data_IF_815318335237
#
_entry.id   IF_815318335237
#
_cell.length_a   1.000
_cell.length_b   1.000
_cell.length_c   1.000
_cell.angle_alpha   90.00
_cell.angle_beta   90.00
_cell.angle_gamma   90.00
#
_symmetry.space_group_name_H-M   'P 1'
#
loop_
_entity.id
_entity.type
_entity.pdbx_description
1 polymer ?
#
# COMPACT_ATOMS: atom_id res chain seq x y z
N UNK A 1 -7.42 8.93 0.56
CA UNK A 1 -8.62 9.97 0.52
C UNK A 1 -9.30 9.41 -0.63
N UNK A 2 -10.72 9.87 -0.74
CA UNK A 2 -11.17 9.91 -1.92
C UNK A 2 -11.11 10.55 -2.63
N UNK A 3 -11.27 10.08 -4.43
CA UNK A 3 -11.13 10.99 -5.38
C UNK A 3 -12.40 11.83 -6.04
N UNK A 4 -12.27 12.45 -7.02
CA UNK A 4 -13.61 13.17 -7.09
C UNK A 4 -13.51 13.05 -8.95
N UNK A 5 -14.64 13.01 -9.16
CA UNK A 5 -14.71 13.19 -11.00
C UNK A 5 -14.28 14.46 -11.72
N UNK A 6 -14.64 15.30 -10.85
CA UNK A 6 -14.54 16.73 -11.32
C UNK A 6 -13.06 17.22 -10.94
N UNK A 7 -12.45 16.94 -11.54
CA UNK A 7 -10.82 18.25 -12.00
C UNK A 7 -10.44 18.73 -10.52
N UNK A 8 -11.39 19.82 -10.86
CA UNK A 8 -10.94 20.70 -9.71
C UNK A 8 -11.21 20.80 -8.10
N UNK A 9 -12.16 19.54 -8.05
CA UNK A 9 -12.31 19.01 -6.94
C UNK A 9 -11.51 18.08 -6.23
N UNK A 10 -10.94 17.55 -7.09
CA UNK A 10 -10.00 16.00 -6.96
C UNK A 10 -8.63 16.79 -6.48
N UNK A 11 -8.36 18.19 -7.46
CA UNK A 11 -7.45 18.80 -6.74
C UNK A 11 -7.35 19.13 -5.60
N UNK A 12 -8.21 19.90 -4.93
CA UNK A 12 -8.43 20.36 -3.80
C UNK A 12 -8.28 19.16 -2.57
N UNK A 13 -9.00 18.01 -3.04
CA UNK A 13 -8.64 16.59 -2.23
C UNK A 13 -7.32 16.16 -2.22
N UNK A 14 -6.52 16.85 -3.44
CA UNK A 14 -5.22 16.41 -3.69
C UNK A 14 -4.03 17.41 -2.74
N UNK A 15 -4.52 18.36 -2.42
CA UNK A 15 -3.83 19.40 -1.83
C UNK A 15 -4.20 19.65 -0.63
N UNK A 16 -5.29 19.28 0.11
CA UNK A 16 -5.68 18.71 1.61
C UNK A 16 -4.85 17.15 1.96
N UNK A 17 -4.79 16.88 0.92
CA UNK A 17 -4.05 15.27 1.69
C UNK A 17 -2.44 15.24 1.67
N UNK A 18 -2.29 16.40 0.99
CA UNK A 18 -0.50 16.92 0.76
C UNK A 18 -0.24 17.70 1.88
N UNK A 19 -1.56 18.56 2.65
CA UNK A 19 -1.06 19.18 3.78
C UNK A 19 -1.31 18.23 5.27
N UNK A 20 -2.21 17.43 5.09
CA UNK A 20 -2.55 16.44 5.88
C UNK A 20 -1.37 15.87 6.98
N UNK A 21 -1.27 16.11 8.21
CA UNK A 21 0.05 15.41 9.44
C UNK A 21 -0.52 14.18 9.11
N UNK A 22 -1.54 13.79 9.16
CA UNK A 22 -2.23 12.31 9.93
C UNK A 22 -1.12 11.45 8.46
N UNK A 23 -2.08 11.57 7.32
CA UNK A 23 -1.61 10.94 6.24
C UNK A 23 -0.10 10.40 5.63
N UNK A 24 0.90 12.17 5.95
CA UNK A 24 2.12 12.26 5.83
C UNK A 24 2.86 11.45 7.03
N UNK A 25 2.22 11.19 8.32
CA UNK A 25 2.97 10.52 8.80
C UNK A 25 2.83 9.05 8.63
N UNK A 26 1.97 8.54 8.27
CA UNK A 26 1.40 6.85 8.03
C UNK A 26 2.77 6.56 6.48
N UNK A 27 2.28 7.18 5.69
CA UNK A 27 3.17 7.51 4.58
C UNK A 27 4.69 7.72 4.99
N UNK A 28 5.43 8.21 5.77
CA UNK A 28 6.28 8.02 6.66
C UNK A 28 7.02 7.22 6.86
N UNK A 29 6.33 6.25 7.92
CA UNK A 29 6.80 5.00 8.57
C UNK A 29 6.60 4.10 7.94
N UNK A 30 6.08 4.20 6.88
CA UNK A 30 6.64 2.93 5.59
C UNK A 30 7.83 3.05 5.03
N UNK A 31 8.36 4.45 4.19
CA UNK A 31 9.37 5.19 3.52
C UNK A 31 10.40 4.63 4.90
N UNK A 32 10.41 5.24 5.89
CA UNK A 32 11.39 4.59 7.09
C UNK A 32 11.59 3.49 7.39
N UNK A 33 10.70 2.51 7.57
CA UNK A 33 10.74 1.12 7.54
C UNK A 33 11.46 0.64 6.44
N UNK A 34 11.19 0.80 4.83
CA UNK A 34 11.79 0.57 4.02
C UNK A 34 13.54 0.96 3.90
N UNK A 35 13.37 2.16 3.86
CA UNK A 35 15.12 2.46 3.99
C UNK A 35 15.88 1.91 4.89
N UNK A 36 15.34 1.59 5.96
CA UNK A 36 16.09 0.60 7.27
C UNK A 36 16.17 -0.48 6.89
N UNK A 37 15.63 -0.93 5.71
CA UNK A 37 15.57 -2.38 5.75
C UNK A 37 16.61 -2.68 4.79
N UNK A 38 16.48 -1.47 4.00
CA UNK A 38 17.82 -1.55 2.36
C UNK A 38 19.15 -1.17 3.15
N UNK A 39 19.17 -0.25 4.11
CA UNK A 39 20.36 0.87 4.20
C UNK A 39 21.37 -0.32 4.51
N UNK A 40 21.85 -1.17 4.90
CA UNK A 40 22.92 -2.37 5.10
C UNK A 40 23.65 -2.74 3.77
N UNK A 41 22.55 -3.04 2.53
CA UNK A 41 22.57 -3.54 0.92
C UNK A 41 22.72 -2.10 0.62
N UNK A 42 22.78 -1.38 0.35
CA UNK A 42 22.66 -0.16 -1.12
C UNK A 42 23.78 0.89 -0.44
N UNK A 43 24.45 1.11 -1.84
CA UNK A 43 25.46 2.45 -1.69
C UNK A 43 24.70 3.66 -1.58
N UNK A 44 23.73 4.03 -2.39
CA UNK A 44 22.47 5.16 -1.90
C UNK A 44 21.35 4.89 -1.91
N UNK A 45 20.57 6.31 -0.98
CA UNK A 45 19.83 5.85 -0.73
C UNK A 45 18.89 7.47 -0.98
N UNK A 46 17.86 7.38 -2.09
CA UNK A 46 17.34 8.70 -2.20
C UNK A 46 15.44 8.36 -1.79
N UNK A 47 14.75 9.28 -1.20
CA UNK A 47 13.40 9.68 -1.03
C UNK A 47 13.45 11.26 -1.47
N UNK A 48 12.42 10.71 -2.68
CA UNK A 48 11.88 11.92 -3.51
C UNK A 48 10.83 12.22 -2.36
N UNK A 49 10.61 14.04 -2.99
CA UNK A 49 9.69 14.15 -2.03
C UNK A 49 8.19 13.59 -2.79
N UNK A 50 7.18 14.25 -1.59
CA UNK A 50 5.82 13.33 -1.68
C UNK A 50 5.11 14.36 -2.77
N UNK A 51 4.26 13.03 -3.89
CA UNK A 51 3.53 13.66 -4.81
C UNK A 51 2.31 12.85 -4.35
N UNK A 52 1.00 13.51 -5.18
CA UNK A 52 -0.32 12.90 -4.96
C UNK A 52 -0.83 11.92 -6.37
N UNK A 53 -0.45 10.81 -6.25
CA UNK A 53 -1.23 10.04 -7.22
C UNK A 53 -2.79 9.70 -7.10
N UNK A 54 -3.18 10.19 -8.20
CA UNK A 54 -4.97 10.35 -8.13
C UNK A 54 -5.20 9.01 -8.98
N UNK A 55 -5.80 7.99 -8.29
CA UNK A 55 -6.63 6.90 -8.75
C UNK A 55 -8.39 7.16 -9.52
N UNK A 56 -8.43 6.44 -9.81
CA UNK A 56 -10.29 6.88 -10.06
C UNK A 56 -11.34 6.93 -9.22
N UNK A 57 -10.88 6.39 -8.27
CA UNK A 57 -11.45 6.31 -6.50
C UNK A 57 -11.03 6.89 -5.53
N UNK A 58 -10.06 6.95 -5.52
CA UNK A 58 -8.49 7.21 -4.56
C UNK A 58 -8.17 7.86 -4.58
N UNK A 59 -7.30 8.53 -4.43
CA UNK A 59 -6.25 9.42 -4.08
C UNK A 59 -5.08 9.38 -2.98
N UNK A 60 -3.75 8.73 -3.31
CA UNK A 60 -2.73 8.43 -2.49
C UNK A 60 -1.78 9.53 -2.09
N UNK A 61 -0.70 9.60 -1.10
CA UNK A 61 0.52 10.03 -0.84
C UNK A 61 1.45 9.01 -1.83
N UNK A 62 2.25 9.14 -2.59
CA UNK A 62 3.40 8.34 -2.85
C UNK A 62 4.67 8.97 -3.56
N UNK A 63 5.51 8.41 -2.79
CA UNK A 63 6.86 8.92 -2.07
C UNK A 63 7.65 7.87 -3.08
N UNK A 64 8.50 8.19 -4.64
CA UNK A 64 9.85 7.15 -4.75
C UNK A 64 10.98 6.89 -3.91
N UNK A 65 11.36 5.76 -4.04
CA UNK A 65 12.67 5.72 -3.25
C UNK A 65 13.28 5.44 -4.64
N UNK A 66 14.77 5.41 -4.28
CA UNK A 66 15.86 4.89 -5.42
C UNK A 66 17.12 4.37 -5.29
N UNK A 67 17.33 3.47 -4.99
CA UNK A 67 18.53 2.97 -4.54
C UNK A 67 19.80 2.36 -5.32
N UNK A 68 20.51 2.77 -5.00
CA UNK A 68 21.53 1.49 -6.15
C UNK A 68 22.08 0.35 -4.90
N UNK A 69 22.40 -0.56 -5.20
CA UNK A 69 22.71 -1.89 -4.72
C UNK A 69 23.59 -2.67 -4.49
N UNK A 70 24.62 -3.00 -3.29
CA UNK A 70 25.91 -3.33 -3.00
C UNK A 70 26.09 -4.67 -3.71
N UNK A 71 25.00 -5.38 -4.30
CA UNK A 71 25.13 -7.00 -5.15
C UNK A 71 23.32 -6.81 -5.28
N UNK A 72 23.40 -6.62 -6.83
CA UNK A 72 22.10 -6.77 -7.66
C UNK A 72 21.84 -8.65 -7.00
N UNK A 73 20.30 -8.65 -6.35
CA UNK A 73 20.06 -9.82 -5.54
C UNK A 73 18.48 -9.43 -5.71
N UNK A 74 17.67 -9.59 -6.61
CA UNK A 74 16.58 -9.11 -6.76
C UNK A 74 15.55 -10.11 -5.87
N UNK A 75 15.86 -11.19 -5.27
CA UNK A 75 15.36 -12.29 -4.48
C UNK A 75 15.18 -11.64 -2.81
N UNK A 76 16.83 -11.42 -2.50
CA UNK A 76 17.02 -10.97 -1.44
C UNK A 76 16.05 -9.58 -1.23
N UNK A 77 16.53 -8.60 -2.26
CA UNK A 77 15.53 -7.40 -2.26
C UNK A 77 13.97 -7.61 -1.93
N UNK A 78 13.74 -8.42 -2.69
CA UNK A 78 12.03 -8.92 -2.27
C UNK A 78 11.79 -9.25 -1.00
N UNK A 79 12.64 -10.02 -0.41
CA UNK A 79 12.53 -10.62 0.97
C UNK A 79 12.59 -9.71 2.31
N UNK A 80 13.27 -8.67 1.70
CA UNK A 80 13.79 -7.21 2.64
C UNK A 80 12.79 -6.34 2.72
N UNK A 81 12.04 -6.38 1.15
CA UNK A 81 11.08 -5.20 1.19
C UNK A 81 9.56 -5.63 1.52
N UNK A 82 9.36 -6.94 2.04
CA UNK A 82 8.01 -7.76 2.10
C UNK A 82 7.87 -8.54 3.45
N UNK A 83 6.57 -8.43 3.61
CA UNK A 83 6.13 -7.54 3.89
C UNK A 83 6.10 -6.06 4.50
N UNK A 84 5.81 -4.94 3.58
CA UNK A 84 5.87 -3.47 4.09
C UNK A 84 5.49 -3.19 5.57
N UNK A 85 5.68 -2.61 6.07
CA UNK A 85 4.78 -1.75 6.73
C UNK A 85 3.27 -1.36 6.62
N UNK A 86 2.94 -0.64 5.90
CA UNK A 86 1.70 -0.54 4.73
C UNK A 86 0.80 -1.48 5.09
N UNK A 87 1.33 -2.91 4.99
CA UNK A 87 0.24 -4.52 5.02
C UNK A 87 0.34 -4.91 6.52
N UNK A 88 1.66 -4.54 6.93
CA UNK A 88 1.89 -5.83 8.02
C UNK A 88 2.05 -4.76 8.95
N UNK A 89 2.38 -3.39 9.30
CA UNK A 89 2.37 -2.77 10.62
C UNK A 89 3.57 -2.88 11.50
N UNK A 90 3.66 -1.84 12.44
CA UNK A 90 4.97 -1.83 13.40
C UNK A 90 4.74 -1.60 14.59
N UNK A 91 5.26 -2.34 15.39
CA UNK A 91 6.82 -3.27 15.23
C UNK A 91 6.22 -4.44 14.12
N UNK A 92 7.40 -4.70 13.90
CA UNK A 92 7.10 -6.13 12.61
C UNK A 92 6.61 -7.17 13.35
N UNK A 93 7.53 -7.67 13.91
CA UNK A 93 6.51 -8.74 14.98
C UNK A 93 5.56 -9.03 15.20
N UNK A 94 5.46 -7.82 16.27
CA UNK A 94 3.96 -7.60 16.68
C UNK A 94 2.61 -7.35 16.32
N UNK A 95 2.56 -6.70 15.44
CA UNK A 95 2.06 -6.65 14.35
C UNK A 95 1.59 -7.61 13.67
N UNK A 96 2.30 -8.36 13.40
CA UNK A 96 1.80 -9.50 12.46
C UNK A 96 1.54 -10.51 13.22
N UNK A 97 1.82 -10.69 14.62
CA UNK A 97 1.08 -11.38 15.67
C UNK A 97 -0.07 -11.08 15.66
N UNK A 98 -0.56 -9.52 15.68
CA UNK A 98 -1.65 -9.29 16.19
C UNK A 98 -2.85 -9.41 15.04
N UNK A 99 -2.12 -8.92 13.78
CA UNK A 99 -3.09 -9.32 12.62
C UNK A 99 -3.42 -11.19 12.55
N UNK A 100 -2.23 -11.57 12.86
CA UNK A 100 -2.74 -13.23 12.26
C UNK A 100 -3.97 -14.13 13.57
N UNK A 101 -4.06 -13.03 15.11
CA UNK A 101 -4.99 -13.43 16.14
C UNK A 101 -6.35 -12.63 15.66
N UNK A 102 -6.26 -11.28 15.38
CA UNK A 102 -7.50 -10.67 15.00
C UNK A 102 -7.97 -10.74 14.08
N UNK A 103 -7.59 -10.69 13.06
CA UNK A 103 -8.16 -10.42 11.64
C UNK A 103 -9.38 -11.71 11.59
N UNK A 104 -10.55 -11.63 10.93
CA UNK A 104 -11.44 -12.46 11.32
C UNK A 104 -11.37 -13.40 9.96
N UNK A 105 -10.78 -13.12 8.93
CA UNK A 105 -10.16 -13.82 7.74
C UNK A 105 -8.75 -14.67 7.06
N UNK A 106 -8.91 -15.02 6.72
CA UNK A 106 -7.45 -15.52 6.02
C UNK A 106 -6.88 -14.57 4.32
N UNK A 107 -5.95 -14.21 5.07
CA UNK A 107 -5.45 -13.07 3.39
C UNK A 107 -4.97 -13.60 2.58
N UNK A 108 -4.70 -14.82 2.40
CA UNK A 108 -3.94 -15.84 0.92
C UNK A 108 -3.42 -15.15 0.60
N UNK A 109 -3.53 -14.59 -0.72
CA UNK A 109 -2.37 -14.04 -1.62
C UNK A 109 -2.63 -12.33 -1.33
N UNK A 110 -4.12 -11.71 -0.95
CA UNK A 110 -3.73 -10.20 -0.39
C UNK A 110 -2.74 -9.95 0.56
N UNK A 111 -2.11 -8.86 -0.05
CA UNK A 111 -1.74 -7.93 0.66
C UNK A 111 -0.37 -9.07 0.96
N UNK A 112 -0.02 -9.88 -0.08
CA UNK A 112 1.59 -10.61 -0.57
C UNK A 112 2.11 -9.59 -1.77
N UNK A 113 2.83 -9.87 -2.28
CA UNK A 113 3.58 -10.01 -3.65
C UNK A 113 3.14 -10.53 -5.08
N UNK A 114 3.18 -10.05 -5.97
CA UNK A 114 2.60 -10.60 -7.37
C UNK A 114 4.28 -9.85 -8.47
N UNK A 115 4.64 -10.37 -9.49
CA UNK A 115 5.68 -9.87 -10.31
C UNK A 115 6.09 -10.87 -11.20
N UNK A 116 7.33 -10.59 -11.58
CA UNK A 116 8.17 -10.99 -12.25
C UNK A 116 9.52 -10.78 -11.93
N UNK A 117 10.26 -12.48 -12.38
CA UNK A 117 11.86 -11.97 -12.15
C UNK A 117 12.05 -12.64 -14.22
N UNK A 118 13.17 -11.94 -14.41
CA UNK A 118 13.93 -11.99 -16.07
C UNK A 118 15.32 -11.83 -15.50
N UNK A 119 15.97 -11.74 -16.24
CA UNK A 119 17.31 -11.88 -16.11
C UNK A 119 17.75 -10.17 -16.42
N UNK A 120 17.25 -9.56 -16.83
CA UNK A 120 17.17 -8.28 -17.45
C UNK A 120 16.54 -6.88 -16.33
N UNK A 121 15.93 -7.61 -15.81
CA UNK A 121 14.98 -6.74 -14.89
C UNK A 121 13.99 -7.59 -13.77
N UNK A 122 13.22 -6.97 -12.49
CA UNK A 122 12.32 -7.73 -12.01
C UNK A 122 11.28 -6.20 -11.91
N UNK A 123 9.99 -6.94 -11.72
CA UNK A 123 8.96 -5.73 -11.21
C UNK A 123 8.17 -6.42 -10.16
N UNK A 124 7.83 -6.13 -9.24
CA UNK A 124 7.20 -6.38 -8.11
C UNK A 124 5.75 -5.03 -7.88
N UNK A 125 5.02 -6.09 -7.44
CA UNK A 125 3.94 -4.74 -6.71
C UNK A 125 3.30 -5.93 -5.44
N UNK A 126 2.72 -4.67 -4.39
CA UNK A 126 1.78 -5.28 -3.26
C UNK A 126 0.52 -5.79 -3.70
N UNK A 127 0.05 -6.69 -3.61
CA UNK A 127 -1.27 -7.52 -4.26
C UNK A 127 -2.55 -7.15 -3.33
N UNK A 128 -2.42 -5.54 -3.46
CA UNK A 128 -4.02 -4.90 -3.08
C UNK A 128 -4.70 -4.86 -4.12
N UNK A 129 -6.27 -3.93 -4.04
CA UNK A 129 -6.86 -4.39 -4.96
C UNK A 129 -6.93 -5.88 -5.52
N UNK A 130 -7.17 -6.76 -4.60
CA UNK A 130 -7.54 -8.11 -5.00
C UNK A 130 -8.72 -8.84 -4.97
N UNK A 131 -9.09 -9.53 -5.70
CA UNK A 131 -10.35 -10.37 -5.58
C UNK A 131 -9.90 -11.92 -5.78
N UNK A 132 -10.76 -12.45 -5.13
CA UNK A 132 -10.58 -14.08 -5.10
C UNK A 132 -12.16 -14.47 -5.85
N UNK A 133 -12.34 -15.53 -6.65
CA UNK A 133 -13.30 -16.21 -7.51
C UNK A 133 -13.67 -17.41 -7.18
N UNK A 134 -14.62 -18.16 -6.40
CA UNK A 134 -15.06 -19.71 -6.50
C UNK A 134 -15.92 -19.89 -6.99
N UNK A 135 -16.21 -20.35 -7.71
CA UNK A 135 -17.65 -20.50 -8.31
C UNK A 135 -18.67 -18.87 -8.85
N UNK A 136 -19.57 -19.04 -8.16
CA UNK A 136 -20.56 -18.14 -8.20
C UNK A 136 -20.02 -16.98 -6.98
N UNK A 137 -19.41 -17.06 -6.28
CA UNK A 137 -18.57 -16.18 -5.00
C UNK A 137 -17.73 -15.56 -5.45
N UNK A 138 -17.30 -14.11 -5.72
CA UNK A 138 -16.74 -13.38 -5.67
C UNK A 138 -16.31 -12.56 -4.20
N UNK A 139 -14.87 -12.43 -3.57
CA UNK A 139 -14.54 -11.74 -2.49
C UNK A 139 -13.49 -11.24 -2.68
N UNK A 140 -13.67 -9.71 -2.36
CA UNK A 140 -13.11 -8.81 -2.59
C UNK A 140 -12.11 -8.23 -1.13
N UNK A 141 -11.06 -8.38 -1.58
CA UNK A 141 -10.11 -8.01 -0.28
C UNK A 141 -10.07 -6.21 -0.40
N UNK A 142 -10.28 -5.38 0.68
CA UNK A 142 -9.64 -4.33 1.11
C UNK A 142 -9.13 -3.93 2.96
N UNK A 143 -8.62 -2.79 2.85
CA UNK A 143 -8.01 -2.45 4.49
C UNK A 143 -7.21 -1.15 4.22
N UNK A 144 -7.22 -0.60 5.40
CA UNK A 144 -6.95 0.23 6.07
C UNK A 144 -5.66 0.12 6.62
N UNK A 145 -5.27 1.38 6.83
CA UNK A 145 -3.59 1.48 7.24
C UNK A 145 -3.72 2.62 9.57
N UNK A 146 -3.94 1.30 10.05
CA UNK A 146 -4.13 1.84 11.55
C UNK A 146 -2.85 2.61 12.27
N UNK A 147 -3.35 4.07 12.60
CA UNK A 147 -2.11 4.65 13.17
C UNK A 147 -2.78 5.70 13.95
N UNK A 148 -1.85 6.30 15.09
CA UNK A 148 -2.22 7.31 16.39
C UNK A 148 -3.16 7.95 15.23
N UNK A 149 -4.65 8.19 15.87
CA UNK A 149 -5.57 9.47 15.19
C UNK A 149 -6.24 8.90 14.33
N UNK A 150 -5.86 7.69 13.81
CA UNK A 150 -7.23 6.95 13.26
C UNK A 150 -8.47 7.12 13.48
N UNK A 151 -9.37 7.36 12.73
CA UNK A 151 -10.91 7.67 13.34
C UNK A 151 -11.91 6.17 12.60
N UNK A 152 -12.72 5.64 13.26
CA UNK A 152 -12.48 4.17 13.11
C UNK A 152 -13.72 4.12 11.54
N UNK A 153 -14.69 5.53 11.78
CA UNK A 153 -15.58 5.80 11.06
C UNK A 153 -15.09 6.07 9.12
N UNK A 154 -14.21 6.72 10.10
CA UNK A 154 -12.81 7.19 8.23
C UNK A 154 -12.53 6.28 7.70
N UNK A 155 -11.83 5.32 8.64
CA UNK A 155 -10.86 4.20 7.81
C UNK A 155 -11.82 3.04 7.27
N UNK A 156 -13.10 2.98 8.25
CA UNK A 156 -14.01 2.25 7.45
C UNK A 156 -14.47 2.76 5.93
N UNK A 157 -14.85 3.73 5.98
CA UNK A 157 -14.72 4.65 4.53
C UNK A 157 -14.01 4.14 3.65
N UNK A 158 -12.70 4.49 4.25
CA UNK A 158 -11.55 4.04 2.93
C UNK A 158 -11.15 2.58 2.63
N UNK A 159 -11.79 1.65 3.46
CA UNK A 159 -11.88 0.74 3.09
C UNK A 159 -13.24 0.10 2.14
N UNK A 160 -14.21 1.20 2.29
CA UNK A 160 -15.56 0.81 1.18
C UNK A 160 -14.86 1.77 0.20
N UNK A 161 -14.29 2.64 0.11
CA UNK A 161 -13.87 3.44 -1.11
C UNK A 161 -13.14 2.85 -2.00
N UNK A 162 -11.92 1.72 -1.39
CA UNK A 162 -11.06 0.86 -1.67
C UNK A 162 -11.69 -0.17 -2.52
N UNK A 163 -12.98 -0.81 -2.10
CA UNK A 163 -13.10 -2.01 -2.50
C UNK A 163 -14.08 -1.90 -3.54
N UNK A 164 -14.87 -0.50 -3.52
CA UNK A 164 -15.82 0.33 -4.34
C UNK A 164 -15.41 -0.21 -5.63
N UNK A 165 -13.45 0.50 -6.27
CA UNK A 165 -12.67 0.00 -7.25
C UNK A 165 -12.92 -1.27 -8.10
N UNK A 166 -12.78 -2.25 -7.65
CA UNK A 166 -13.44 -3.46 -8.11
C UNK A 166 -14.27 -3.84 -8.20
N UNK A 167 -15.46 -3.08 -7.28
CA UNK A 167 -16.70 -4.12 -7.32
C UNK A 167 -17.51 -3.13 -8.34
N UNK A 168 -17.14 -2.25 -8.76
CA UNK A 168 -17.68 -1.87 -10.45
C UNK A 168 -17.05 -2.60 -11.74
N UNK A 169 -16.34 -3.24 -11.41
CA UNK A 169 -15.55 -3.97 -12.40
C UNK A 169 -16.54 -5.39 -12.94
N UNK A 170 -16.85 -5.63 -11.44
CA UNK A 170 -18.11 -6.98 -11.72
C UNK A 170 -19.52 -6.25 -11.55
N UNK A 171 -19.87 -5.01 -11.67
CA UNK A 171 -21.08 -4.67 -12.13
C UNK A 171 -21.46 -4.95 -13.33
N UNK A 172 -21.99 -6.06 -13.85
CA UNK A 172 -22.69 -6.45 -15.35
C UNK A 172 -24.27 -5.37 -15.54
N UNK A 173 -23.69 -4.44 -16.46
CA UNK A 173 -25.36 -3.92 -16.62
C UNK A 173 -26.50 -4.48 -17.22
#
# INVERSE_FOLDING_TARGET
VASHPDDKQAQLLGEWLMADDKNQRENMLVVEDICQRLQADTQTLDVLPPQVLRLRKVQHLRRCIWTALNKADDVICLHQLQPTAAVAGLPRDLARQFIARHEPFTREWYAGSAGYLSLQQSEFCVSLRSAKISGNVVRLYAGAGIVRGSDPEQEWQEIDNKAAGLRTLLQME
#
